data_IF_697058981600
#
_entry.id   IF_697058981600
#
_cell.length_a   1.000
_cell.length_b   1.000
_cell.length_c   1.000
_cell.angle_alpha   90.00
_cell.angle_beta   90.00
_cell.angle_gamma   90.00
#
_symmetry.space_group_name_H-M   'P 1'
#
loop_
_entity.id
_entity.type
_entity.pdbx_description
1 polymer ?
#
# COMPACT_ATOMS: atom_id res chain seq x y z
N UNK A 1 -10.46 -4.60 -1.02
CA UNK A 1 -11.38 -4.59 -2.33
C UNK A 1 -12.35 -5.42 -2.97
N UNK A 2 -13.15 -5.37 -3.70
CA UNK A 2 -13.79 -6.09 -4.41
C UNK A 2 -13.57 -8.03 -4.67
N UNK A 3 -11.90 -7.62 -4.82
CA UNK A 3 -11.08 -8.86 -5.11
C UNK A 3 -10.42 -9.87 -3.87
N UNK A 4 -10.35 -9.04 -2.82
CA UNK A 4 -9.35 -9.19 -1.70
C UNK A 4 -9.20 -8.62 -0.61
N UNK A 5 -8.44 -8.65 0.38
CA UNK A 5 -8.13 -8.21 1.32
C UNK A 5 -6.57 -8.72 1.18
N UNK A 6 -5.60 -7.45 1.68
CA UNK A 6 -4.34 -7.50 2.63
C UNK A 6 -3.90 -7.00 3.42
N UNK A 7 -3.13 -7.23 4.52
CA UNK A 7 -2.83 -6.43 5.66
C UNK A 7 -1.54 -5.90 5.88
N UNK A 8 -1.52 -4.84 6.00
CA UNK A 8 0.00 -3.98 5.79
C UNK A 8 -0.06 -2.85 6.83
N UNK A 9 0.54 -2.27 7.35
CA UNK A 9 1.87 -1.56 8.37
C UNK A 9 1.19 -0.32 7.06
N UNK A 10 0.45 0.62 8.09
CA UNK A 10 0.25 2.38 7.70
C UNK A 10 1.31 3.22 7.98
N UNK A 11 1.36 4.18 7.25
CA UNK A 11 2.36 5.44 7.30
C UNK A 11 1.50 6.27 6.77
N UNK A 12 1.29 6.93 7.79
CA UNK A 12 0.09 8.43 7.52
C UNK A 12 1.29 9.50 7.24
N UNK A 13 1.13 9.82 6.41
CA UNK A 13 2.00 11.05 5.50
C UNK A 13 1.15 12.19 4.78
N UNK A 14 1.69 13.60 4.62
CA UNK A 14 1.42 14.17 3.16
C UNK A 14 1.80 14.74 1.89
N UNK A 15 2.44 12.91 0.98
CA UNK A 15 2.77 12.83 0.19
C UNK A 15 1.92 12.47 -0.36
N UNK A 16 1.19 11.65 0.16
CA UNK A 16 -0.58 10.86 -0.76
C UNK A 16 -1.54 12.24 -0.38
N UNK A 17 -2.40 12.59 -1.48
CA UNK A 17 -2.79 13.65 -1.62
C UNK A 17 -4.04 12.29 -1.03
N UNK A 18 -5.19 13.27 -0.50
CA UNK A 18 -6.49 13.50 0.52
C UNK A 18 -7.18 12.13 -0.62
N UNK A 19 -7.66 11.18 0.20
CA UNK A 19 -8.34 10.18 -0.46
C UNK A 19 -7.67 8.96 -1.27
N UNK A 20 -6.66 8.86 -1.29
CA UNK A 20 -5.65 7.94 -2.26
C UNK A 20 -4.52 7.54 -1.05
N UNK A 21 -4.37 6.69 -1.48
CA UNK A 21 -3.19 5.63 -0.64
C UNK A 21 -1.91 5.19 -1.27
N UNK A 22 -0.90 5.14 -1.33
CA UNK A 22 0.24 4.41 -1.93
C UNK A 22 0.10 2.92 -1.47
N UNK A 23 0.77 2.03 -2.38
CA UNK A 23 0.89 0.52 -1.40
C UNK A 23 2.31 0.00 -2.42
N UNK A 24 3.12 -0.17 -2.08
CA UNK A 24 4.69 -0.85 -2.87
C UNK A 24 4.73 -2.00 -3.50
N UNK A 25 4.90 -2.63 -5.05
CA UNK A 25 4.62 -3.70 -5.19
C UNK A 25 5.88 -4.77 -4.47
N UNK A 26 6.81 -4.06 -3.64
CA UNK A 26 7.73 -5.28 -3.82
C UNK A 26 7.88 -6.29 -2.90
N UNK A 27 6.70 -6.14 -1.69
CA UNK A 27 6.56 -7.21 -0.74
C UNK A 27 5.12 -7.99 -0.95
N UNK A 28 5.85 -9.42 -1.39
CA UNK A 28 5.14 -10.67 -1.83
C UNK A 28 3.90 -10.39 -0.29
N UNK A 29 4.25 -10.40 1.20
CA UNK A 29 3.05 -10.44 2.23
C UNK A 29 1.93 -9.85 1.80
N UNK A 30 2.28 -8.77 0.92
CA UNK A 30 1.18 -7.89 0.51
C UNK A 30 1.17 -7.41 -0.42
N UNK A 31 1.17 -8.31 -1.68
CA UNK A 31 1.07 -8.00 -2.83
C UNK A 31 -0.12 -7.05 -3.24
N UNK A 32 -0.03 -5.73 -4.14
CA UNK A 32 -1.10 -4.81 -4.29
C UNK A 32 -1.86 -5.62 -5.08
N UNK A 33 -1.38 -6.42 -6.46
CA UNK A 33 -1.92 -7.53 -7.02
C UNK A 33 -3.10 -8.03 -6.80
N UNK A 34 -3.54 -8.05 -5.32
CA UNK A 34 -4.40 -8.74 -4.66
C UNK A 34 -6.05 -7.95 -4.67
N UNK A 35 -5.63 -6.89 -4.72
CA UNK A 35 -6.27 -5.42 -4.79
C UNK A 35 -7.04 -5.24 -6.41
N UNK A 36 -5.99 -4.87 -7.61
CA UNK A 36 -5.78 -4.33 -8.72
C UNK A 36 -6.73 -5.40 -9.33
N UNK A 37 -7.52 -4.63 -10.35
CA UNK A 37 -8.35 -5.55 -11.60
C UNK A 37 -7.51 -5.95 -12.60
N UNK A 38 -8.23 -7.28 -12.81
CA UNK A 38 -7.42 -8.02 -14.21
C UNK A 38 -7.70 -7.21 -15.37
N UNK A 39 -8.42 -6.09 -15.15
CA UNK A 39 -8.93 -5.41 -16.58
C UNK A 39 -7.77 -4.86 -17.91
N UNK A 40 -7.47 -5.39 -18.79
CA UNK A 40 -6.71 -4.84 -19.98
C UNK A 40 -6.85 -3.77 -20.41
N UNK A 41 -6.68 -2.56 -20.47
CA UNK A 41 -6.89 -1.42 -21.25
C UNK A 41 -7.39 -1.71 -22.72
N UNK A 42 -8.16 -1.27 -23.28
CA UNK A 42 -8.79 -1.84 -24.85
C UNK A 42 -8.13 -1.36 -25.62
N UNK A 43 -7.40 -0.32 -25.42
CA UNK A 43 -6.31 0.72 -26.31
C UNK A 43 -5.39 0.30 -26.32
N UNK A 44 -4.87 0.67 -25.11
CA UNK A 44 -3.55 0.54 -24.83
C UNK A 44 -2.82 -0.79 -24.68
N UNK A 45 -3.87 -1.93 -23.96
CA UNK A 45 -3.34 -2.74 -24.38
C UNK A 45 -2.60 -3.18 -23.34
N UNK A 46 -2.40 -2.55 -22.31
CA UNK A 46 -1.94 -2.69 -19.85
C UNK A 46 -2.57 -2.82 -19.59
N UNK A 47 -2.62 -3.78 -18.50
CA UNK A 47 -2.98 -4.27 -17.45
C UNK A 47 -3.43 -2.80 -16.75
N UNK A 48 -4.40 -2.60 -16.08
CA UNK A 48 -5.39 -1.49 -14.89
C UNK A 48 -4.54 -1.68 -13.58
N UNK A 49 -3.22 -1.42 -13.46
CA UNK A 49 -2.66 -1.51 -12.21
C UNK A 49 -2.78 -0.22 -10.98
N UNK A 50 -3.40 0.99 -12.18
CA UNK A 50 -3.39 2.32 -11.14
C UNK A 50 -4.44 2.86 -10.76
N UNK A 51 -5.45 1.98 -10.80
CA UNK A 51 -6.58 2.60 -9.62
C UNK A 51 -7.60 1.69 -9.40
N UNK A 52 -7.71 1.57 -7.84
CA UNK A 52 -9.01 0.42 -7.57
C UNK A 52 -9.18 0.87 -6.19
N UNK A 53 -10.87 0.94 -6.07
CA UNK A 53 -11.26 1.41 -5.13
C UNK A 53 -11.15 0.11 -3.70
N UNK A 54 -10.72 0.83 -2.93
CA UNK A 54 -10.30 0.37 -1.33
C UNK A 54 -11.68 0.49 -0.27
N UNK A 55 -11.37 -0.30 0.76
CA UNK A 55 -11.82 0.12 2.10
C UNK A 55 -10.67 -0.32 2.58
N UNK A 56 -10.46 0.64 3.97
CA UNK A 56 -9.32 0.52 4.71
C UNK A 56 -10.25 0.35 6.32
N UNK A 57 -10.01 -0.72 7.18
CA UNK A 57 -10.22 -0.42 8.54
C UNK A 57 -9.21 -1.24 9.41
N UNK A 58 -9.13 -0.93 10.57
CA UNK A 58 -7.75 -1.20 11.57
C UNK A 58 -8.06 -2.70 12.11
N UNK A 59 -7.39 -3.46 11.73
CA UNK A 59 -6.98 -4.83 12.60
C UNK A 59 -5.68 -5.39 13.43
N UNK A 60 -6.04 -6.34 14.04
CA UNK A 60 -5.06 -6.60 14.30
C UNK A 60 -3.52 -7.12 14.00
N UNK A 61 -1.90 -6.92 14.28
CA UNK A 61 -1.25 -7.91 14.24
C UNK A 61 -1.35 -8.81 13.62
N UNK A 62 -0.53 -9.48 12.29
CA UNK A 62 -0.36 -11.18 12.34
C UNK A 62 0.44 -12.06 12.95
N UNK A 63 0.18 -13.07 13.28
CA UNK A 63 1.37 -13.55 14.18
C UNK A 63 2.61 -13.99 13.40
N UNK A 64 3.78 -14.10 14.40
CA UNK A 64 5.06 -14.54 13.28
C UNK A 64 5.65 -13.27 13.05
N UNK A 65 5.70 -12.38 13.37
CA UNK A 65 6.22 -10.82 12.51
C UNK A 65 7.64 -10.81 12.37
N UNK A 66 8.19 -10.93 11.19
CA UNK A 66 10.07 -10.30 11.09
C UNK A 66 10.31 -9.47 12.32
N UNK A 67 11.62 -9.55 13.04
CA UNK A 67 12.23 -9.12 13.87
C UNK A 67 12.55 -7.10 13.49
N UNK A 68 12.31 -6.98 14.97
CA UNK A 68 11.98 -5.44 14.44
C UNK A 68 10.73 -4.59 13.65
N UNK A 69 9.75 -5.38 13.55
CA UNK A 69 8.20 -5.21 13.27
C UNK A 69 7.51 -3.72 14.03
N UNK A 70 7.89 -3.82 14.94
CA UNK A 70 7.33 -2.79 16.18
C UNK A 70 7.92 -1.23 16.15
N UNK A 71 9.39 -1.37 15.34
CA UNK A 71 10.07 0.05 14.77
C UNK A 71 9.26 0.71 13.62
N UNK A 72 9.08 1.83 14.41
CA UNK A 72 8.19 3.18 13.54
C UNK A 72 8.57 2.92 11.68
N UNK A 73 7.81 2.84 10.82
CA UNK A 73 7.92 2.88 9.73
C UNK A 73 9.05 4.03 9.22
N UNK A 74 8.78 4.96 9.64
CA UNK A 74 9.84 6.59 9.01
C UNK A 74 11.45 5.76 9.63
N UNK A 75 12.13 5.14 10.47
CA UNK A 75 12.88 4.77 10.95
C UNK A 75 13.51 3.47 10.33
N UNK A 76 12.56 2.77 9.21
CA UNK A 76 12.64 1.49 8.45
C UNK A 76 13.17 2.07 7.27
N UNK A 77 13.29 2.91 7.03
CA UNK A 77 13.68 3.82 5.92
C UNK A 77 12.87 3.87 4.64
N UNK A 78 11.76 3.77 4.98
CA UNK A 78 10.35 4.14 4.02
C UNK A 78 10.17 5.34 3.48
N UNK A 79 10.60 6.69 3.92
CA UNK A 79 10.65 8.05 3.85
C UNK A 79 12.19 8.51 4.11
N UNK A 80 13.19 9.01 2.99
CA UNK A 80 14.07 9.32 3.63
C UNK A 80 13.70 10.81 4.02
N UNK A 81 13.21 11.38 2.99
CA UNK A 81 13.04 13.11 3.37
C UNK A 81 11.60 13.08 4.22
N UNK A 82 11.63 13.69 5.15
CA UNK A 82 10.03 14.50 5.46
C UNK A 82 10.02 15.42 4.52
N UNK A 83 8.61 15.66 3.54
CA UNK A 83 8.30 16.31 2.86
C UNK A 83 8.48 18.05 3.58
N UNK A 84 9.74 19.13 3.05
CA UNK A 84 9.97 20.06 3.67
C UNK A 84 9.18 21.22 2.76
N UNK A 85 8.01 21.78 3.99
CA UNK A 85 7.55 22.27 3.56
C UNK A 85 7.51 23.81 3.21
N UNK A 86 7.45 24.52 2.26
CA UNK A 86 7.55 25.68 2.31
C UNK A 86 6.16 26.99 2.78
#
# INVERSE_FOLDING_TARGET
SRRGAIKVRVLVTERSPQGTIFVPFHFAEAAANVLTLDRVDTRAKIPDYKNTAVSIHSTTPPEGWDEGYERPLLERGAIKDPVQIH
#
